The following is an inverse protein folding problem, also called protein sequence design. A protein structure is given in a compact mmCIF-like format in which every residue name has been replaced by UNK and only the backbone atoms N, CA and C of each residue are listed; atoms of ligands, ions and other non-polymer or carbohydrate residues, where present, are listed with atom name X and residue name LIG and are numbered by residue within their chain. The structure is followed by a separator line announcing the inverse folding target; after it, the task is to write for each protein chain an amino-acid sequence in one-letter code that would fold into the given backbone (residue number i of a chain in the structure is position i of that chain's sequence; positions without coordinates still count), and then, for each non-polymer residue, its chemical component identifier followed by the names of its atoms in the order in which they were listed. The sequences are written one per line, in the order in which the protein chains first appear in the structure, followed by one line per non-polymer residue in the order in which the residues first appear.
data_IF_851990163239
#
_entry.id   IF_851990163239
#
_cell.length_a   1.000
_cell.length_b   1.000
_cell.length_c   1.000
_cell.angle_alpha   90.00
_cell.angle_beta   90.00
_cell.angle_gamma   90.00
#
_symmetry.space_group_name_H-M   'P 1'
#
loop_
_entity.id
_entity.type
_entity.pdbx_description
1 polymer ?
#
# COMPACT_ATOMS: atom_id res chain seq x y z
N UNK A 1 -25.40 -13.59 37.33
CA UNK A 1 -26.15 -13.79 36.08
C UNK A 1 -25.66 -14.52 35.23
N UNK A 2 -25.74 -16.11 35.33
CA UNK A 2 -24.70 -16.71 34.92
C UNK A 2 -25.37 -17.33 33.34
N UNK A 3 -24.92 -17.07 32.25
CA UNK A 3 -25.11 -17.89 31.05
C UNK A 3 -24.76 -18.78 30.54
N UNK A 4 -25.28 -19.81 30.17
CA UNK A 4 -24.47 -21.26 29.41
C UNK A 4 -24.38 -21.18 28.06
N UNK A 5 -23.75 -21.61 27.76
CA UNK A 5 -23.38 -21.79 26.12
C UNK A 5 -24.65 -23.10 25.95
N UNK A 6 -25.48 -22.75 24.48
CA UNK A 6 -25.83 -24.31 24.12
C UNK A 6 -25.72 -23.92 22.28
N UNK A 7 -25.64 -24.47 22.00
CA UNK A 7 -25.10 -25.53 20.67
C UNK A 7 -26.02 -24.69 19.16
N UNK A 8 -25.83 -23.54 18.43
CA UNK A 8 -27.00 -23.44 17.40
C UNK A 8 -26.24 -23.87 16.17
N UNK A 9 -26.13 -24.81 15.88
CA UNK A 9 -26.07 -25.34 14.62
C UNK A 9 -27.04 -24.71 13.30
N UNK A 10 -25.68 -24.14 12.23
CA UNK A 10 -26.44 -23.44 10.54
C UNK A 10 -25.84 -24.99 10.04
N UNK A 11 -26.73 -25.90 9.58
CA UNK A 11 -26.54 -26.54 8.15
C UNK A 11 -27.66 -25.80 7.21
N UNK A 12 -27.57 -25.46 6.11
CA UNK A 12 -26.65 -25.86 5.19
C UNK A 12 -27.18 -24.67 3.41
N UNK A 13 -25.90 -25.22 2.76
CA UNK A 13 -26.07 -24.53 1.48
C UNK A 13 -26.44 -23.32 0.97
N UNK A 14 -25.57 -23.12 -0.11
CA UNK A 14 -26.25 -22.59 -1.48
C UNK A 14 -25.30 -22.57 -2.08
N UNK A 15 -25.02 -23.53 -3.41
CA UNK A 15 -24.52 -24.19 -4.39
C UNK A 15 -24.16 -23.16 -5.37
N UNK A 16 -23.13 -22.50 -5.82
CA UNK A 16 -22.45 -21.92 -6.91
C UNK A 16 -21.34 -21.42 -7.55
N UNK A 17 -20.77 -23.31 -7.83
CA UNK A 17 -20.00 -23.49 -9.09
C UNK A 17 -20.26 -22.83 -10.08
N UNK A 18 -19.26 -21.86 -10.66
CA UNK A 18 -19.33 -21.08 -12.08
C UNK A 18 -17.97 -21.48 -12.79
N UNK A 19 -17.83 -22.65 -12.70
CA UNK A 19 -16.80 -23.15 -13.40
C UNK A 19 -17.06 -22.66 -15.19
N UNK A 20 -16.55 -21.84 -16.22
CA UNK A 20 -16.62 -21.37 -17.06
C UNK A 20 -16.02 -22.09 -17.88
N UNK A 21 -16.44 -23.11 -18.03
CA UNK A 21 -15.76 -24.24 -19.39
C UNK A 21 -15.55 -23.00 -20.38
N UNK A 22 -14.75 -23.15 -21.01
CA UNK A 22 -14.22 -23.09 -22.23
C UNK A 22 -14.57 -23.91 -23.20
N UNK A 23 -15.32 -23.80 -24.36
CA UNK A 23 -15.54 -24.72 -26.03
C UNK A 23 -14.38 -24.33 -26.10
N UNK A 24 -13.07 -24.78 -27.16
CA UNK A 24 -12.46 -24.32 -28.22
C UNK A 24 -13.57 -25.16 -29.80
N UNK A 25 -12.46 -24.50 -31.16
CA UNK A 25 -12.38 -24.64 -32.06
C UNK A 25 -13.80 -24.98 -32.81
N UNK A 26 -13.65 -23.99 -33.92
CA UNK A 26 -13.47 -24.41 -35.49
C UNK A 26 -15.16 -24.59 -36.13
N UNK A 27 -15.39 -24.28 -37.16
CA UNK A 27 -16.41 -24.75 -38.37
C UNK A 27 -15.94 -23.26 -39.67
N UNK A 28 -15.70 -24.17 -40.16
CA UNK A 28 -15.33 -23.45 -41.86
C UNK A 28 -16.62 -23.46 -42.80
N UNK A 29 -16.84 -22.07 -43.08
CA UNK A 29 -17.84 -22.03 -43.57
C UNK A 29 -17.96 -20.54 -44.66
N UNK A 30 -17.52 -20.83 -45.86
CA UNK A 30 -18.07 -19.53 -46.92
C UNK A 30 -18.94 -19.02 -47.07
N UNK A 31 -19.63 -17.85 -47.21
CA UNK A 31 -20.48 -17.11 -48.43
C UNK A 31 -20.27 -15.46 -48.20
N UNK A 32 -20.24 -15.24 -49.40
CA UNK A 32 -20.89 -13.90 -49.38
C UNK A 32 -20.28 -12.38 -49.38
N UNK A 33 -19.68 -11.44 -49.82
CA UNK A 33 -19.59 -9.79 -50.10
C UNK A 33 -20.89 -9.63 -50.65
N UNK A 34 -21.11 -8.47 -49.78
CA UNK A 34 -21.94 -7.30 -50.11
C UNK A 34 -21.43 -5.89 -49.71
N UNK A 35 -21.05 -4.94 -50.56
CA UNK A 35 -20.35 -3.80 -50.52
C UNK A 35 -21.57 -3.00 -49.88
N UNK A 36 -21.82 -2.40 -48.81
CA UNK A 36 -22.53 -1.38 -48.45
C UNK A 36 -21.27 -0.09 -47.39
N UNK A 37 -21.57 0.93 -49.27
CA UNK A 37 -21.17 2.11 -49.15
C UNK A 37 -21.65 3.19 -48.01
N UNK A 38 -20.78 4.31 -47.26
CA UNK A 38 -21.16 5.69 -46.65
C UNK A 38 -20.73 5.40 -44.97
N UNK A 39 -19.51 5.65 -44.39
CA UNK A 39 -19.96 6.65 -43.27
C UNK A 39 -18.30 6.85 -42.92
N UNK A 40 -17.86 7.90 -43.09
CA UNK A 40 -16.57 8.55 -42.23
C UNK A 40 -16.43 8.62 -41.28
N UNK A 41 -15.61 7.78 -40.77
CA UNK A 41 -15.31 7.57 -39.60
C UNK A 41 -13.62 7.86 -39.23
N UNK A 42 -13.28 8.86 -38.48
CA UNK A 42 -11.86 9.25 -38.72
C UNK A 42 -10.78 7.96 -37.63
N UNK A 43 -10.50 7.12 -38.22
CA UNK A 43 -8.96 6.32 -37.77
C UNK A 43 -7.63 7.24 -37.94
N UNK A 44 -7.09 7.06 -36.47
CA UNK A 44 -5.45 7.48 -36.76
C UNK A 44 -5.92 9.09 -35.59
N UNK A 45 -5.67 9.05 -34.71
CA UNK A 45 -4.49 8.22 -33.55
C UNK A 45 -4.56 7.84 -32.21
N UNK A 46 -4.69 6.58 -31.71
CA UNK A 46 -4.31 5.98 -30.46
C UNK A 46 -2.78 6.35 -30.58
N UNK A 47 -2.03 7.44 -29.77
CA UNK A 47 -0.96 7.94 -29.00
C UNK A 47 -0.84 7.17 -28.02
N UNK A 48 -0.56 5.82 -27.94
CA UNK A 48 -0.16 5.08 -27.21
C UNK A 48 1.03 6.07 -26.44
N UNK A 49 1.07 6.44 -25.23
CA UNK A 49 1.96 7.14 -24.35
C UNK A 49 2.98 5.96 -24.35
N UNK A 50 4.12 5.79 -25.41
CA UNK A 50 4.99 5.20 -24.63
C UNK A 50 5.58 5.91 -24.07
N UNK A 51 5.46 5.63 -22.41
CA UNK A 51 6.18 6.16 -21.52
C UNK A 51 7.57 5.37 -21.57
N UNK A 52 8.77 5.88 -21.78
CA UNK A 52 10.38 4.88 -22.02
C UNK A 52 10.64 5.18 -21.05
N UNK A 53 10.33 3.92 -19.70
CA UNK A 53 10.64 3.31 -18.99
C UNK A 53 12.07 3.61 -18.77
N UNK A 54 12.91 4.64 -18.44
CA UNK A 54 13.91 4.91 -18.15
C UNK A 54 14.43 3.72 -17.28
N UNK A 55 15.29 3.01 -18.08
CA UNK A 55 16.21 1.88 -17.50
C UNK A 55 16.88 2.64 -16.25
N UNK A 56 16.39 1.96 -14.67
CA UNK A 56 17.19 3.00 -13.61
C UNK A 56 18.66 2.29 -13.56
N UNK A 57 19.84 2.91 -13.87
CA UNK A 57 21.09 1.82 -14.23
C UNK A 57 21.65 2.41 -12.46
N UNK A 58 20.86 1.45 -11.79
CA UNK A 58 21.42 1.01 -10.67
C UNK A 58 21.75 -0.54 -10.25
N UNK A 59 23.12 -0.53 -9.96
CA UNK A 59 22.89 -1.98 -9.04
C UNK A 59 23.25 -2.51 -7.61
N UNK A 60 23.27 -3.93 -7.48
CA UNK A 60 23.13 -4.00 -6.00
C UNK A 60 24.04 -4.76 -5.60
N UNK A 61 24.80 -4.45 -4.73
CA UNK A 61 26.08 -5.43 -4.28
C UNK A 61 25.63 -6.50 -3.80
N UNK A 62 26.39 -7.74 -3.90
CA UNK A 62 26.11 -9.05 -3.72
C UNK A 62 27.34 -9.71 -2.83
N UNK A 63 28.07 -9.01 -2.35
CA UNK A 63 29.13 -9.27 -2.09
C UNK A 63 28.70 -10.03 -0.40
N UNK A 64 29.21 -10.58 -0.14
CA UNK A 64 29.13 -11.30 1.75
C UNK A 64 30.63 -10.58 2.48
N UNK A 65 30.60 -9.60 3.00
CA UNK A 65 31.74 -9.14 3.74
C UNK A 65 31.17 -8.89 4.96
N UNK A 66 32.14 -9.12 6.50
CA UNK A 66 31.41 -9.04 7.52
C UNK A 66 31.83 -7.91 8.26
N UNK A 67 32.78 -6.89 7.43
CA UNK A 67 33.20 -5.64 7.89
C UNK A 67 32.40 -4.46 7.81
N UNK A 68 31.06 -4.82 6.62
CA UNK A 68 30.49 -3.97 6.72
C UNK A 68 28.58 -4.33 7.10
N UNK A 69 28.09 -3.29 7.72
CA UNK A 69 26.40 -3.79 8.53
C UNK A 69 25.69 -2.69 7.32
N UNK A 70 25.40 -3.82 6.37
CA UNK A 70 23.55 -3.12 5.46
C UNK A 70 22.67 -2.88 6.13
N UNK A 71 22.45 -1.58 6.27
CA UNK A 71 20.85 -0.74 6.97
C UNK A 71 20.06 -1.82 5.91
N UNK A 72 18.88 -2.49 6.90
CA UNK A 72 17.66 -2.93 6.55
C UNK A 72 17.00 -1.93 6.30
N UNK A 73 16.41 -2.20 4.74
CA UNK A 73 15.15 -1.49 4.42
C UNK A 73 14.23 -1.22 5.06
N UNK A 74 13.39 0.07 5.72
CA UNK A 74 12.22 0.35 6.16
C UNK A 74 11.18 0.72 5.59
N UNK A 75 10.12 0.36 6.12
CA UNK A 75 8.71 0.29 5.27
C UNK A 75 7.84 1.35 6.55
N UNK A 76 7.41 2.42 5.64
CA UNK A 76 6.21 2.55 6.42
C UNK A 76 5.13 2.35 6.81
N UNK A 77 4.06 2.13 7.67
CA UNK A 77 2.62 2.38 8.06
C UNK A 77 1.98 3.67 8.51
N UNK A 78 0.86 3.56 7.99
CA UNK A 78 0.01 4.62 8.35
C UNK A 78 -0.76 4.08 9.72
N UNK A 79 -0.70 4.22 11.04
CA UNK A 79 -1.76 3.26 12.08
C UNK A 79 -2.76 5.09 12.97
N UNK A 80 -4.03 4.77 12.54
CA UNK A 80 -5.20 5.51 13.36
C UNK A 80 -5.90 5.38 13.58
N UNK A 81 -6.79 5.67 14.33
CA UNK A 81 -7.69 5.90 15.44
C UNK A 81 -7.21 5.19 16.71
N UNK A 82 -6.33 5.33 17.19
CA UNK A 82 -5.23 5.48 18.38
C UNK A 82 -5.87 6.42 19.12
N UNK A 83 -6.17 6.31 20.98
CA UNK A 83 -6.34 7.47 21.75
C UNK A 83 -5.65 8.85 21.82
N UNK A 84 -6.25 10.20 21.94
CA UNK A 84 -5.28 10.96 21.52
C UNK A 84 -4.12 11.58 22.84
N UNK A 85 -4.44 10.89 23.97
CA UNK A 85 -3.53 10.49 25.01
C UNK A 85 -2.15 9.91 24.70
N UNK A 86 -2.15 9.08 23.64
CA UNK A 86 -1.36 8.05 23.26
C UNK A 86 0.05 8.47 22.86
N UNK A 87 1.27 8.02 22.92
CA UNK A 87 2.01 9.17 22.55
C UNK A 87 3.49 8.03 21.65
N UNK A 88 3.51 8.36 21.34
CA UNK A 88 5.04 7.66 20.04
C UNK A 88 5.52 6.62 20.78
N UNK A 89 5.84 6.50 22.29
CA UNK A 89 7.03 6.09 22.62
C UNK A 89 5.90 4.95 23.10
N UNK A 90 4.34 4.62 23.76
CA UNK A 90 3.62 3.58 23.89
C UNK A 90 3.23 2.81 23.00
N UNK A 91 3.41 3.13 21.71
CA UNK A 91 3.09 2.53 20.47
C UNK A 91 4.74 1.74 20.50
N UNK A 92 5.63 2.87 20.20
CA UNK A 92 6.88 2.12 20.14
C UNK A 92 7.03 0.93 21.25
N UNK A 93 6.80 0.64 21.94
CA UNK A 93 6.75 -0.10 23.02
C UNK A 93 5.86 -1.40 22.94
N UNK A 94 4.56 -0.89 22.59
CA UNK A 94 3.65 -1.65 22.15
C UNK A 94 4.43 -2.94 21.09
N UNK A 95 4.93 -2.29 20.09
CA UNK A 95 5.35 -3.24 18.83
C UNK A 95 6.28 -4.14 19.00
N UNK A 96 7.38 -3.35 20.26
CA UNK A 96 8.54 -4.10 20.49
C UNK A 96 8.41 -4.95 21.57
N UNK A 97 7.64 -5.09 22.16
CA UNK A 97 7.10 -5.79 23.38
C UNK A 97 6.74 -7.53 22.77
N UNK A 98 6.04 -6.87 21.25
CA UNK A 98 5.81 -8.35 20.32
C UNK A 98 6.54 -9.28 19.38
N UNK A 99 7.66 -7.80 18.39
CA UNK A 99 8.41 -7.99 17.80
C UNK A 99 10.10 -7.18 18.39
N UNK A 100 11.34 -7.45 18.42
CA UNK A 100 12.34 -7.08 18.97
C UNK A 100 12.60 -6.50 17.54
N UNK A 101 12.76 -5.11 17.33
CA UNK A 101 13.40 -4.98 16.24
C UNK A 101 13.40 -2.69 16.10
N UNK A 102 14.04 -2.33 15.09
CA UNK A 102 14.53 -1.03 15.52
C UNK A 102 13.29 -0.42 14.94
N UNK A 103 12.22 0.24 14.95
CA UNK A 103 10.73 0.91 15.10
C UNK A 103 11.52 2.39 14.61
N UNK A 104 10.58 3.16 13.84
CA UNK A 104 10.37 4.89 13.87
C UNK A 104 9.19 5.13 14.25
N UNK A 105 8.87 5.46 15.36
CA UNK A 105 7.58 5.92 15.36
C UNK A 105 7.51 7.26 15.32
N UNK A 106 6.58 8.13 14.49
CA UNK A 106 6.57 10.08 14.67
C UNK A 106 4.85 10.05 14.69
N UNK A 107 5.03 10.52 15.46
CA UNK A 107 3.26 10.85 15.59
C UNK A 107 2.96 12.49 14.59
N UNK A 108 1.63 11.63 14.04
CA UNK A 108 1.30 13.09 12.98
C UNK A 108 0.11 13.76 13.66
N UNK A 109 0.75 15.05 12.49
CA UNK A 109 -0.73 15.98 13.12
C UNK A 109 -1.49 15.75 12.54
N UNK A 110 -2.89 15.08 13.29
CA UNK A 110 -4.63 15.27 12.94
C UNK A 110 -5.42 16.58 12.95
N UNK A 111 -6.01 16.09 11.64
CA UNK A 111 -7.15 17.59 11.60
C UNK A 111 -8.14 17.10 13.10
N UNK A 112 -8.05 16.43 13.80
CA UNK A 112 -8.74 15.85 14.80
C UNK A 112 -8.06 15.65 16.07
N UNK A 113 -7.45 16.03 16.87
CA UNK A 113 -6.23 15.66 17.73
C UNK A 113 -6.92 14.96 18.98
N UNK A 114 -8.01 16.24 19.51
CA UNK A 114 -8.74 15.65 20.45
C UNK A 114 -9.66 14.04 20.21
N UNK A 115 -10.09 13.78 19.23
CA UNK A 115 -10.63 12.34 19.02
C UNK A 115 -9.94 11.48 18.51
N UNK A 116 -8.57 11.56 18.00
CA UNK A 116 -7.65 10.36 17.97
C UNK A 116 -6.06 11.01 17.39
N UNK A 117 -5.56 9.91 17.82
CA UNK A 117 -4.02 10.36 16.92
C UNK A 117 -3.65 9.33 15.77
N UNK A 118 -3.05 10.08 15.55
CA UNK A 118 -2.35 9.03 13.71
C UNK A 118 -0.66 9.19 14.04
N UNK A 119 -0.47 8.15 13.57
CA UNK A 119 1.66 7.68 13.50
C UNK A 119 2.24 7.30 11.85
N UNK A 120 3.02 7.48 11.96
CA UNK A 120 4.00 7.07 10.68
C UNK A 120 4.61 5.93 11.40
N UNK A 121 4.82 4.80 11.09
CA UNK A 121 5.77 3.40 11.76
C UNK A 121 6.64 2.91 10.87
N UNK A 122 7.21 3.43 10.83
CA UNK A 122 8.79 2.33 9.94
C UNK A 122 9.03 1.50 10.48
N UNK A 123 8.50 0.34 9.83
CA UNK A 123 9.27 -1.10 10.40
C UNK A 123 9.81 -1.58 8.93
N UNK A 124 11.05 -2.76 9.78
CA UNK A 124 11.95 -2.71 8.85
C UNK A 124 11.34 -4.59 7.71
N UNK A 125 11.51 -4.38 6.55
CA UNK A 125 10.95 -4.95 5.46
C UNK A 125 10.85 -6.37 5.55
N UNK A 126 11.45 -7.21 6.45
CA UNK A 126 11.95 -8.34 6.83
C UNK A 126 10.28 -8.76 8.16
N UNK A 127 9.75 -7.96 8.65
CA UNK A 127 8.66 -8.23 9.45
C UNK A 127 7.73 -7.45 9.02
N UNK A 128 7.38 -6.84 7.79
CA UNK A 128 6.55 -5.85 7.39
C UNK A 128 5.40 -6.87 7.16
N UNK A 129 5.00 -8.02 6.64
CA UNK A 129 3.90 -9.19 6.69
C UNK A 129 3.59 -9.33 7.91
N UNK A 130 4.51 -9.18 9.02
CA UNK A 130 3.81 -10.09 10.12
C UNK A 130 3.19 -8.98 10.89
N UNK A 131 4.06 -7.95 11.36
CA UNK A 131 3.23 -6.74 11.88
C UNK A 131 2.31 -6.12 10.82
N UNK A 132 2.07 -5.80 9.45
CA UNK A 132 0.58 -5.93 8.56
C UNK A 132 -0.53 -6.48 8.85
N UNK A 133 -0.28 -7.66 9.37
CA UNK A 133 -1.33 -8.65 9.41
C UNK A 133 -2.36 -8.01 11.02
N UNK A 134 -3.25 -8.06 10.46
CA UNK A 134 -4.72 -7.80 11.17
C UNK A 134 -4.43 -8.12 12.78
N UNK A 135 -4.19 -9.37 13.23
CA UNK A 135 -4.14 -10.33 14.51
C UNK A 135 -2.84 -9.65 15.21
N UNK A 136 -2.64 -8.96 14.42
CA UNK A 136 -1.18 -8.35 15.14
C UNK A 136 -2.17 -7.38 15.95
N UNK A 137 -2.83 -6.05 15.72
CA UNK A 137 -3.14 -5.00 16.43
C UNK A 137 -4.38 -5.22 16.78
N UNK A 138 -4.41 -3.89 17.75
CA UNK A 138 -5.72 -4.18 19.00
C UNK A 138 -6.66 -3.66 17.86
N UNK A 139 -8.28 -4.65 18.42
CA UNK A 139 -9.66 -3.77 17.83
C UNK A 139 -9.71 -2.19 17.48
N UNK A 140 -10.45 -2.41 16.52
CA UNK A 140 -10.53 -0.98 15.82
C UNK A 140 -9.50 -0.12 15.49
N UNK A 141 -8.30 -0.49 15.18
CA UNK A 141 -7.36 0.22 14.84
C UNK A 141 -7.45 0.32 13.08
N UNK A 142 -6.91 1.29 12.71
CA UNK A 142 -7.19 1.56 11.24
C UNK A 142 -5.35 1.24 11.02
N UNK A 143 -4.88 0.65 10.11
CA UNK A 143 -3.53 0.43 9.78
C UNK A 143 -3.50 0.30 8.39
N UNK A 144 -2.74 0.49 7.03
CA UNK A 144 -2.53 0.72 6.21
C UNK A 144 -1.23 1.90 5.55
N UNK A 145 -0.66 0.65 4.44
CA UNK A 145 0.85 1.20 3.94
C UNK A 145 0.77 2.80 3.93
N UNK A 146 1.92 3.08 4.18
CA UNK A 146 2.38 4.72 4.26
C UNK A 146 2.74 5.43 2.60
N UNK A 147 2.08 5.66 1.66
CA UNK A 147 2.37 6.01 0.45
C UNK A 147 3.47 7.37 0.94
N UNK A 148 4.33 7.55 0.41
CA UNK A 148 5.44 8.72 0.52
C UNK A 148 4.62 9.01 -0.87
N UNK A 149 4.32 10.31 -1.03
CA UNK A 149 4.06 11.15 -2.52
C UNK A 149 5.40 10.91 -2.81
N UNK A 150 5.65 10.84 -3.93
CA UNK A 150 7.01 11.07 -4.67
C UNK A 150 6.74 12.57 -4.64
N UNK A 151 7.89 13.20 -4.04
CA UNK A 151 8.43 14.77 -4.40
C UNK A 151 8.53 14.97 -5.73
N UNK A 152 7.49 15.78 -6.83
CA UNK A 152 7.74 16.62 -7.87
C UNK A 152 8.98 17.04 -8.31
N UNK A 153 9.95 16.94 -9.00
CA UNK A 153 10.87 18.02 -8.76
C UNK A 153 11.09 19.72 -8.71
N UNK A 154 9.61 19.91 -9.27
CA UNK A 154 8.65 21.12 -9.15
C UNK A 154 9.06 21.79 -7.77
N UNK A 155 8.78 20.97 -6.59
CA UNK A 155 8.86 21.21 -5.06
C UNK A 155 10.57 21.47 -4.79
N UNK A 156 11.26 21.17 -5.19
CA UNK A 156 12.45 21.05 -4.35
C UNK A 156 13.22 22.12 -4.65
N UNK A 157 13.15 22.54 -5.95
CA UNK A 157 13.91 24.11 -6.13
C UNK A 157 13.34 25.26 -5.15
N UNK A 158 11.73 24.97 -5.15
CA UNK A 158 11.31 26.28 -4.11
C UNK A 158 11.36 26.18 -2.62
N UNK A 159 12.05 25.02 -2.42
CA UNK A 159 12.64 24.67 -0.56
C UNK A 159 13.87 25.16 -0.47
N UNK A 160 14.60 25.52 -1.82
CA UNK A 160 16.13 25.75 -1.86
C UNK A 160 15.95 27.33 -1.78
N UNK A 161 15.20 28.17 -2.21
CA UNK A 161 15.38 29.67 -2.51
C UNK A 161 14.61 30.15 -1.25
N UNK A 162 13.91 29.77 0.15
CA UNK A 162 13.90 30.71 0.92
C UNK A 162 15.26 30.40 1.96
N UNK A 163 15.31 31.68 1.73
CA UNK A 163 16.70 32.24 2.80
C UNK A 163 15.87 33.10 3.80
N UNK A 164 15.59 32.85 4.96
CA UNK A 164 15.09 33.58 5.86
C UNK A 164 15.66 35.08 5.73
N UNK A 165 15.25 36.27 5.16
CA UNK A 165 15.36 37.57 6.16
C UNK A 165 15.15 37.89 6.73
N UNK A 166 16.24 37.41 7.71
CA UNK A 166 16.45 38.11 8.85
C UNK A 166 16.22 40.06 9.38
N UNK A 167 14.64 40.15 9.35
CA UNK A 167 14.73 41.58 9.55
C UNK A 167 15.85 42.02 11.31
N UNK A 168 17.06 42.69 11.12
CA UNK A 168 17.48 43.57 12.09
C UNK A 168 16.48 44.93 11.72
#
# INVERSE_FOLDING_TARGET
VSYKEEDGEWLEVNSRSNRRSRPGTNVTGSIQVKPNSGSRGQTISDKTRNGSNGKKNFITGTAADDNLSVAEKKLFLFVSRLRPHIESKDLEKYIKDKKEADYIVEKLTSKFPQEYSSFKVGVPSSLYNEIYHSSFWPKNIYVTKFLTKRRTQAESLNAQLMIPLERT
#
